data_IF_852939562312
#
_entry.id   IF_852939562312
#
_cell.length_a   1.000
_cell.length_b   1.000
_cell.length_c   1.000
_cell.angle_alpha   90.00
_cell.angle_beta   90.00
_cell.angle_gamma   90.00
#
_symmetry.space_group_name_H-M   'P 1'
#
loop_
_entity.id
_entity.type
_entity.pdbx_description
1 polymer ?
#
# COMPACT_ATOMS: atom_id res chain seq x y z
N UNK A 1 27.11 -1.81 1.24
CA UNK A 1 27.27 -3.57 1.28
C UNK A 1 25.87 -4.03 1.19
N UNK A 2 24.77 -2.96 1.21
CA UNK A 2 23.16 -3.87 0.80
C UNK A 2 22.74 -3.94 -0.68
N UNK A 3 23.76 -2.82 -1.34
CA UNK A 3 23.51 -3.24 -2.94
C UNK A 3 23.83 -4.30 -3.89
N UNK A 4 24.91 -4.78 -3.28
CA UNK A 4 25.64 -6.24 -4.01
C UNK A 4 24.99 -6.96 -4.05
N UNK A 5 24.06 -7.64 -3.26
CA UNK A 5 23.23 -8.92 -3.48
C UNK A 5 22.11 -8.67 -4.91
N UNK A 6 21.40 -7.45 -5.26
CA UNK A 6 20.67 -7.08 -5.64
C UNK A 6 21.14 -6.71 -7.22
N UNK A 7 22.22 -6.60 -7.47
CA UNK A 7 22.48 -6.82 -8.43
C UNK A 7 22.74 -8.09 -9.48
N UNK A 8 22.61 -9.03 -8.54
CA UNK A 8 22.82 -10.71 -9.11
C UNK A 8 21.39 -11.17 -9.26
N UNK A 9 20.53 -10.06 -8.79
CA UNK A 9 18.60 -10.32 -8.82
C UNK A 9 18.06 -10.79 -10.07
N UNK A 10 17.48 -11.89 -10.70
CA UNK A 10 17.03 -12.34 -12.01
C UNK A 10 16.99 -10.95 -12.93
N UNK A 11 17.75 -11.11 -13.79
CA UNK A 11 16.89 -9.76 -14.80
C UNK A 11 15.95 -9.91 -15.37
N UNK A 12 15.02 -10.87 -15.46
CA UNK A 12 13.68 -11.53 -15.69
C UNK A 12 12.27 -10.40 -14.75
N UNK A 13 12.61 -11.11 -13.37
CA UNK A 13 12.51 -10.70 -12.38
C UNK A 13 12.49 -9.13 -12.03
N UNK A 14 13.58 -8.33 -12.38
CA UNK A 14 13.75 -6.91 -12.77
C UNK A 14 12.69 -6.40 -13.95
N UNK A 15 12.80 -6.68 -14.82
CA UNK A 15 11.95 -6.06 -16.11
C UNK A 15 10.16 -6.04 -15.50
N UNK A 16 10.14 -7.19 -14.78
CA UNK A 16 8.93 -7.24 -14.59
C UNK A 16 8.18 -6.18 -13.49
N UNK A 17 9.05 -6.46 -12.33
CA UNK A 17 9.20 -5.62 -11.60
C UNK A 17 8.71 -3.97 -11.84
N UNK A 18 9.79 -3.49 -13.08
CA UNK A 18 10.12 -2.16 -13.15
C UNK A 18 8.93 -1.92 -14.59
N UNK A 19 7.88 -2.85 -15.02
CA UNK A 19 7.01 -2.75 -16.44
C UNK A 19 5.77 -2.86 -15.61
N UNK A 20 5.63 -3.14 -14.48
CA UNK A 20 4.72 -3.30 -13.76
C UNK A 20 4.12 -1.97 -13.07
N UNK A 21 5.83 -1.33 -12.56
CA UNK A 21 6.26 -0.39 -11.58
C UNK A 21 5.78 1.24 -12.76
N UNK A 22 6.28 1.19 -14.00
CA UNK A 22 5.75 1.89 -15.04
C UNK A 22 4.53 2.02 -15.14
N UNK A 23 3.64 0.86 -15.58
CA UNK A 23 2.02 0.92 -15.80
C UNK A 23 1.62 1.51 -14.66
N UNK A 24 1.64 1.21 -13.69
CA UNK A 24 0.71 2.22 -12.39
C UNK A 24 0.94 3.49 -12.34
N UNK A 25 2.38 4.10 -13.12
CA UNK A 25 2.54 5.34 -12.89
C UNK A 25 2.64 6.02 -13.85
N UNK A 26 1.82 5.75 -15.19
CA UNK A 26 1.25 6.09 -16.30
C UNK A 26 1.43 7.14 -16.45
N UNK A 27 1.72 8.18 -17.32
CA UNK A 27 1.51 9.65 -17.76
C UNK A 27 -0.26 9.95 -17.48
N UNK A 28 -0.88 10.48 -17.06
CA UNK A 28 -2.22 11.43 -16.52
C UNK A 28 -2.82 10.51 -15.72
N UNK A 29 -2.22 8.93 -15.60
CA UNK A 29 -3.03 8.02 -14.38
C UNK A 29 -2.28 8.25 -12.63
N UNK A 30 -3.46 7.67 -12.37
CA UNK A 30 -2.95 7.41 -10.77
C UNK A 30 -3.50 6.37 -9.82
N UNK A 31 -3.39 6.02 -8.99
CA UNK A 31 -4.07 5.21 -7.96
C UNK A 31 -5.20 5.24 -7.13
N UNK A 32 -6.48 4.41 -7.03
CA UNK A 32 -7.58 4.43 -6.48
C UNK A 32 -7.43 3.88 -5.23
N UNK A 33 -6.94 4.02 -4.05
CA UNK A 33 -6.85 3.54 -2.40
C UNK A 33 -8.29 3.26 -1.94
N UNK A 34 -8.70 2.04 -2.18
CA UNK A 34 -9.97 1.32 -1.82
C UNK A 34 -9.68 0.26 -1.11
N UNK A 35 -8.52 0.23 -0.01
CA UNK A 35 -8.16 -0.55 1.03
C UNK A 35 -8.55 -0.85 2.00
N UNK A 36 -9.75 0.27 2.42
CA UNK A 36 -9.93 0.58 3.93
C UNK A 36 -10.44 -1.03 4.41
N UNK A 37 -9.92 -1.03 5.80
CA UNK A 37 -10.31 -2.54 6.90
C UNK A 37 -11.84 -2.12 6.82
N UNK A 38 -12.64 -3.34 7.92
CA UNK A 38 -13.89 -3.42 7.67
C UNK A 38 -14.30 -2.30 8.89
N UNK A 39 -13.43 -1.84 9.88
CA UNK A 39 -13.24 -0.71 10.76
C UNK A 39 -13.32 0.32 10.30
N UNK A 40 -12.10 0.79 9.33
CA UNK A 40 -12.42 2.02 8.64
C UNK A 40 -13.55 2.62 7.48
N UNK A 41 -13.72 1.46 6.72
CA UNK A 41 -14.93 1.97 5.93
C UNK A 41 -16.18 1.73 6.71
N UNK A 42 -16.03 1.25 7.52
CA UNK A 42 -17.32 1.17 9.03
C UNK A 42 -17.47 2.61 9.34
N UNK A 43 -16.75 3.69 9.68
CA UNK A 43 -16.85 4.81 10.23
C UNK A 43 -17.39 5.51 9.16
N UNK A 44 -16.63 5.51 7.45
CA UNK A 44 -17.23 6.21 6.04
C UNK A 44 -19.00 5.72 6.04
N UNK A 45 -19.14 4.57 6.28
CA UNK A 45 -20.72 4.14 6.22
C UNK A 45 -21.63 4.95 7.36
N UNK A 46 -21.29 4.80 8.61
CA UNK A 46 -21.57 5.69 9.67
C UNK A 46 -21.85 6.85 9.37
N UNK A 47 -21.19 7.65 8.84
CA UNK A 47 -21.07 9.27 8.39
C UNK A 47 -22.28 9.29 7.13
N UNK A 48 -22.95 8.31 6.38
CA UNK A 48 -23.96 8.19 5.74
C UNK A 48 -24.93 7.11 5.96
N UNK A 49 -25.14 6.89 7.25
CA UNK A 49 -26.61 6.20 7.49
C UNK A 49 -26.54 4.99 7.31
N UNK A 50 -25.74 4.43 6.68
CA UNK A 50 -25.38 2.91 6.03
C UNK A 50 -24.65 1.93 7.30
N UNK A 51 -25.69 0.49 7.55
CA UNK A 51 -24.66 -0.51 8.01
C UNK A 51 -23.69 -0.83 7.70
N UNK A 52 -22.35 -1.02 8.45
CA UNK A 52 -21.47 -1.73 8.08
C UNK A 52 -21.76 -3.18 7.87
N UNK A 53 -22.02 -3.82 6.40
CA UNK A 53 -22.07 -5.33 6.25
C UNK A 53 -21.57 -5.71 5.30
N UNK A 54 -21.07 -6.68 5.05
CA UNK A 54 -20.45 -7.15 4.17
C UNK A 54 -20.84 -7.02 2.17
N UNK A 55 -21.57 -7.21 2.39
CA UNK A 55 -22.71 -6.38 1.52
C UNK A 55 -22.74 -5.13 0.80
N UNK A 56 -22.99 -4.04 2.39
CA UNK A 56 -22.98 -2.74 2.00
C UNK A 56 -21.43 -2.45 1.42
N UNK A 57 -20.29 -2.97 2.39
CA UNK A 57 -19.32 -2.74 1.77
C UNK A 57 -18.53 -3.02 0.09
N UNK A 58 -18.86 -4.18 -0.46
CA UNK A 58 -19.35 -5.17 -1.75
C UNK A 58 -19.97 -3.94 -2.29
N UNK A 59 -21.56 -3.63 -2.24
CA UNK A 59 -21.60 -2.35 -3.30
C UNK A 59 -20.97 -1.09 -2.95
N UNK A 60 -20.57 -0.48 -2.46
CA UNK A 60 -19.51 0.38 -2.42
C UNK A 60 -18.71 0.30 -3.27
N UNK A 61 -17.74 -0.56 -2.60
CA UNK A 61 -16.37 -0.80 -3.85
C UNK A 61 -17.04 -1.39 -5.55
N UNK A 62 -18.40 -1.88 -5.44
CA UNK A 62 -18.85 -1.88 -6.74
C UNK A 62 -19.13 -0.97 -7.64
N UNK A 63 -19.69 0.25 -6.78
CA UNK A 63 -20.18 1.68 -7.11
C UNK A 63 -18.89 1.86 -7.78
N UNK A 64 -17.39 2.06 -7.16
CA UNK A 64 -16.19 2.56 -7.46
C UNK A 64 -15.69 2.18 -9.07
N UNK A 65 -15.48 0.56 -9.10
CA UNK A 65 -14.91 -0.40 -9.83
C UNK A 65 -15.79 -0.59 -11.43
N UNK A 66 -17.47 -0.34 -11.01
CA UNK A 66 -18.31 -0.41 -12.27
C UNK A 66 -18.16 1.30 -13.14
N UNK A 67 -17.60 2.43 -12.66
CA UNK A 67 -17.53 3.17 -13.48
C UNK A 67 -17.21 3.32 -14.73
N UNK A 68 -17.89 4.26 -15.71
CA UNK A 68 -17.70 3.98 -17.03
C UNK A 68 -16.45 3.29 -17.42
N UNK A 69 -16.21 2.92 -18.27
CA UNK A 69 -15.06 1.95 -19.01
C UNK A 69 -14.32 2.93 -18.78
N UNK A 70 -14.82 3.94 -19.99
CA UNK A 70 -14.02 4.88 -21.27
C UNK A 70 -13.44 5.76 -19.96
N UNK A 71 -14.36 6.09 -18.96
CA UNK A 71 -13.81 7.04 -17.83
C UNK A 71 -12.51 6.64 -17.21
N UNK A 72 -12.83 5.26 -16.59
CA UNK A 72 -12.27 5.24 -15.39
C UNK A 72 -10.60 4.71 -15.60
N UNK A 73 -10.59 4.21 -16.98
CA UNK A 73 -9.22 3.94 -17.57
C UNK A 73 -8.33 4.55 -18.38
N UNK A 74 -8.36 5.71 -18.17
CA UNK A 74 -8.16 7.19 -18.40
C UNK A 74 -7.11 7.28 -17.18
N UNK A 75 -7.80 7.75 -16.44
CA UNK A 75 -7.46 7.89 -15.21
C UNK A 75 -6.54 7.39 -13.86
N UNK A 76 -7.18 5.54 -13.99
CA UNK A 76 -6.35 4.88 -12.95
C UNK A 76 -5.81 3.91 -13.61
N UNK A 77 -4.45 3.29 -12.96
CA UNK A 77 -3.80 2.40 -13.61
C UNK A 77 -3.78 1.43 -12.51
N UNK A 78 -4.19 1.72 -11.39
CA UNK A 78 -3.72 0.97 -10.31
C UNK A 78 -5.32 0.90 -9.30
N UNK A 79 -5.57 -0.22 -8.47
CA UNK A 79 -6.06 -0.06 -6.95
C UNK A 79 -5.52 -0.46 -6.49
N UNK A 80 -5.81 -0.29 -5.00
CA UNK A 80 -5.15 -1.07 -3.51
C UNK A 80 -6.65 -1.63 -3.17
N UNK A 81 -6.32 -2.98 -2.75
CA UNK A 81 -7.94 -3.44 -2.30
C UNK A 81 -7.51 -3.52 -0.80
N UNK A 82 -8.57 -4.17 -0.21
CA UNK A 82 -8.24 -4.97 1.09
C UNK A 82 -8.43 -6.26 0.77
N UNK A 83 -8.01 -6.92 1.62
CA UNK A 83 -8.21 -9.00 1.35
C UNK A 83 -9.38 -9.19 1.65
N UNK A 84 -10.76 -8.48 2.44
CA UNK A 84 -12.42 -8.74 1.99
C UNK A 84 -12.68 -8.51 0.29
N UNK A 85 -12.32 -7.52 -0.24
CA UNK A 85 -12.61 -7.26 -1.66
C UNK A 85 -11.81 -7.75 -2.70
N UNK A 86 -10.95 -8.34 -2.72
CA UNK A 86 -10.13 -9.13 -3.24
C UNK A 86 -10.95 -10.61 -4.09
N UNK A 87 -11.87 -10.86 -2.93
CA UNK A 87 -12.46 -12.04 -3.34
C UNK A 87 -13.77 -11.84 -3.44
N UNK A 88 -14.36 -10.71 -3.40
CA UNK A 88 -15.55 -10.00 -3.66
C UNK A 88 -15.59 -10.58 -4.69
N UNK A 89 -17.30 -10.20 -5.84
CA UNK A 89 -17.67 -10.01 -7.17
C UNK A 89 -18.51 -9.42 -7.09
N UNK A 90 -18.84 -8.98 -8.37
CA UNK A 90 -19.85 -7.74 -8.54
C UNK A 90 -21.60 -8.55 -9.16
N UNK A 91 -22.26 -7.57 -8.77
CA UNK A 91 -23.96 -8.45 -8.91
C UNK A 91 -24.04 -9.57 -10.00
N UNK A 92 -23.24 -9.13 -11.00
CA UNK A 92 -23.58 -9.95 -12.26
C UNK A 92 -22.47 -11.78 -11.81
N UNK A 93 -21.46 -11.61 -10.84
CA UNK A 93 -21.13 -12.62 -10.80
C UNK A 93 -19.28 -12.36 -11.02
N UNK A 94 -18.84 -11.43 -11.54
CA UNK A 94 -18.37 -11.25 -12.19
C UNK A 94 -16.49 -10.65 -10.65
N UNK A 95 -15.55 -12.01 -10.54
CA UNK A 95 -14.84 -11.41 -9.75
C UNK A 95 -13.92 -9.54 -9.62
N UNK A 96 -13.65 -8.95 -8.46
CA UNK A 96 -13.62 -7.43 -8.71
C UNK A 96 -12.29 -7.64 -9.24
N UNK A 97 -11.42 -8.76 -9.13
CA UNK A 97 -9.88 -8.58 -9.69
C UNK A 97 -9.89 -8.43 -11.08
N UNK A 98 -11.27 -9.48 -11.71
CA UNK A 98 -10.85 -9.55 -13.18
C UNK A 98 -11.42 -8.22 -13.69
N UNK A 99 -13.05 -7.71 -12.89
CA UNK A 99 -13.56 -6.82 -13.65
C UNK A 99 -12.73 -5.42 -13.60
N UNK A 100 -11.46 -5.41 -13.08
CA UNK A 100 -10.42 -4.15 -12.87
C UNK A 100 -9.48 -4.82 -14.05
N UNK A 101 -9.42 -5.84 -14.15
CA UNK A 101 -8.17 -5.97 -15.54
C UNK A 101 -9.00 -6.02 -16.95
N UNK A 102 -10.14 -6.12 -16.96
CA UNK A 102 -10.94 -5.83 -18.32
C UNK A 102 -10.86 -4.45 -18.62
N UNK A 103 -10.65 -3.58 -17.31
CA UNK A 103 -10.71 -2.04 -17.57
C UNK A 103 -9.14 -1.50 -17.84
N UNK A 104 -8.26 -2.42 -17.77
CA UNK A 104 -6.44 -1.87 -17.58
C UNK A 104 -6.03 -1.74 -16.53
N UNK A 105 -6.84 -1.63 -15.69
CA UNK A 105 -6.20 -1.44 -14.21
C UNK A 105 -5.38 -2.83 -13.53
N UNK A 106 -4.55 -2.31 -13.04
CA UNK A 106 -3.58 -3.49 -12.25
C UNK A 106 -4.65 -3.39 -10.63
N UNK A 107 -4.85 -4.69 -10.33
CA UNK A 107 -5.08 -5.36 -8.96
C UNK A 107 -3.99 -5.38 -8.01
N UNK A 108 -4.13 -4.07 -6.86
CA UNK A 108 -3.30 -3.83 -6.01
C UNK A 108 -3.78 -4.76 -4.67
N UNK A 109 -2.77 -5.02 -3.77
CA UNK A 109 -3.24 -5.17 -2.69
C UNK A 109 -2.65 -5.10 -0.73
N UNK A 110 -3.33 -4.27 -0.07
CA UNK A 110 -3.11 -4.19 1.56
C UNK A 110 -2.44 -5.21 1.86
N UNK A 111 -1.36 -5.34 2.69
CA UNK A 111 -0.69 -6.56 3.25
C UNK A 111 0.08 -6.00 4.78
N UNK A 112 0.00 -4.83 4.85
CA UNK A 112 0.33 -4.83 6.69
C UNK A 112 -1.18 -4.85 7.46
N UNK A 113 -0.87 -5.85 8.61
CA UNK A 113 -1.64 -6.17 9.50
C UNK A 113 -1.91 -4.87 10.84
N UNK A 114 -1.79 -3.05 10.24
CA UNK A 114 -1.77 -2.34 11.00
C UNK A 114 -0.87 -1.97 12.12
N UNK A 115 -1.02 -0.74 12.52
CA UNK A 115 -0.02 -0.64 13.49
C UNK A 115 -0.17 -0.97 14.66
N UNK A 116 1.07 -0.86 15.66
CA UNK A 116 1.42 -1.28 16.50
C UNK A 116 2.06 -0.38 17.76
N UNK A 117 1.90 -0.17 19.25
CA UNK A 117 2.35 0.98 20.19
C UNK A 117 4.13 0.66 19.72
N UNK A 118 5.26 1.79 19.71
CA UNK A 118 6.90 1.12 20.18
C UNK A 118 6.45 1.53 21.85
N UNK A 119 7.08 0.69 22.02
CA UNK A 119 7.25 0.35 23.73
C UNK A 119 8.38 1.38 24.21
N UNK A 120 8.48 2.21 25.34
CA UNK A 120 9.12 3.52 25.40
C UNK A 120 9.08 5.00 24.61
N UNK A 121 7.98 5.05 23.68
CA UNK A 121 7.44 6.32 23.18
C UNK A 121 6.67 7.17 23.44
N UNK A 122 6.76 8.14 23.29
CA UNK A 122 5.42 9.14 23.51
C UNK A 122 4.40 8.66 21.72
N UNK A 123 3.60 8.04 22.64
CA UNK A 123 2.22 7.47 21.35
C UNK A 123 2.98 7.33 19.88
N UNK A 124 4.47 6.65 19.77
CA UNK A 124 4.25 6.59 18.53
C UNK A 124 4.18 4.76 18.03
N UNK A 125 4.33 4.58 16.97
CA UNK A 125 3.92 3.53 16.12
C UNK A 125 5.00 2.55 15.30
N UNK A 126 4.89 1.34 15.44
CA UNK A 126 5.53 0.77 14.20
C UNK A 126 4.32 0.03 13.27
N UNK A 127 4.66 -0.93 11.93
CA UNK A 127 3.61 -1.47 11.60
C UNK A 127 3.95 -3.16 11.58
N UNK A 128 2.54 -3.93 11.89
CA UNK A 128 2.82 -5.31 11.98
C UNK A 128 2.52 -6.09 10.92
N UNK A 129 2.85 -7.45 10.29
CA UNK A 129 2.44 -8.56 9.24
C UNK A 129 3.27 -8.85 8.53
N UNK A 130 4.71 -8.81 9.15
CA UNK A 130 5.96 -9.11 8.05
C UNK A 130 5.73 -11.01 8.16
N UNK A 131 5.25 -11.88 9.39
CA UNK A 131 5.04 -13.23 9.68
C UNK A 131 4.11 -13.53 8.60
N UNK A 132 4.25 -14.73 7.82
CA UNK A 132 3.68 -15.09 6.73
C UNK A 132 3.16 -14.48 5.29
N UNK A 133 4.34 -13.08 5.55
CA UNK A 133 4.05 -12.10 4.41
C UNK A 133 4.54 -12.76 2.86
N UNK A 134 5.53 -13.64 2.84
CA UNK A 134 6.01 -14.23 1.39
C UNK A 134 4.61 -15.15 0.60
N UNK A 135 4.81 -15.97 2.07
CA UNK A 135 3.31 -16.87 1.68
C UNK A 135 1.92 -15.89 1.22
N UNK A 136 1.82 -15.36 1.60
CA UNK A 136 0.31 -14.37 1.22
C UNK A 136 0.65 -12.98 -0.05
N UNK A 137 1.90 -12.88 0.00
CA UNK A 137 2.43 -12.47 -1.51
C UNK A 137 1.96 -13.20 -3.01
N UNK A 138 2.59 -14.69 -2.56
CA UNK A 138 2.44 -15.54 -3.39
C UNK A 138 1.24 -15.95 -4.11
N UNK A 139 0.06 -16.57 -2.61
CA UNK A 139 -1.03 -16.67 -2.72
C UNK A 139 -1.33 -15.11 -3.60
N UNK A 140 -1.18 -13.76 -3.21
CA UNK A 140 -1.97 -12.75 -4.01
C UNK A 140 -1.48 -12.37 -5.54
N UNK A 141 -0.52 -12.83 -5.78
CA UNK A 141 0.29 -13.29 -7.28
C UNK A 141 -0.77 -13.41 -8.42
N UNK A 142 -0.63 -14.95 -7.85
CA UNK A 142 -1.45 -16.19 -8.01
C UNK A 142 -3.04 -15.60 -8.74
N UNK A 143 -3.73 -14.69 -6.96
CA UNK A 143 -4.90 -14.39 -7.72
C UNK A 143 -5.15 -12.74 -8.21
N UNK A 144 -4.34 -12.49 -8.82
CA UNK A 144 -3.86 -11.60 -10.38
C UNK A 144 -3.36 -10.02 -9.55
N UNK A 145 -3.17 -10.02 -8.15
CA UNK A 145 -2.37 -8.76 -7.70
C UNK A 145 -0.69 -8.34 -8.10
N UNK A 146 -1.01 -6.94 -8.69
CA UNK A 146 0.34 -6.87 -9.38
C UNK A 146 1.32 -6.40 -8.35
N UNK A 147 1.07 -5.56 -7.41
CA UNK A 147 1.44 -4.75 -6.15
C UNK A 147 0.93 -4.58 -5.03
N UNK A 148 1.43 -4.32 -4.37
CA UNK A 148 0.87 -4.29 -2.79
C UNK A 148 1.26 -2.48 -1.89
N UNK A 149 0.57 -2.89 -0.81
CA UNK A 149 0.78 -1.36 0.06
C UNK A 149 1.17 -1.41 1.05
N UNK A 150 1.91 -1.18 2.03
CA UNK A 150 2.07 -1.04 3.57
C UNK A 150 2.01 0.15 4.12
N UNK A 151 1.80 0.35 4.88
CA UNK A 151 1.64 1.85 5.79
C UNK A 151 2.28 1.59 7.06
N UNK A 152 3.09 2.45 7.06
CA UNK A 152 3.83 3.36 8.75
C UNK A 152 3.26 4.22 8.57
N UNK A 153 3.29 4.74 10.13
CA UNK A 153 2.71 6.21 10.92
C UNK A 153 3.86 6.47 11.49
N UNK A 154 3.81 8.01 11.49
CA UNK A 154 4.88 8.89 11.84
C UNK A 154 4.03 9.63 12.19
N UNK A 155 4.19 10.54 13.75
CA UNK A 155 3.82 12.04 14.02
C UNK A 155 4.70 13.14 14.43
N UNK A 156 4.35 13.97 14.09
CA UNK A 156 5.16 15.39 14.52
C UNK A 156 4.01 15.72 15.74
N UNK A 157 5.61 15.58 16.90
CA UNK A 157 5.19 16.25 17.79
C UNK A 157 6.36 17.37 18.81
N UNK A 158 6.49 17.68 19.37
CA UNK A 158 7.79 18.30 20.31
C UNK A 158 8.62 17.31 20.02
N UNK A 159 8.82 16.26 20.43
CA UNK A 159 9.83 15.39 20.44
C UNK A 159 10.13 13.79 19.40
N UNK A 160 8.94 14.53 18.86
CA UNK A 160 8.91 13.03 17.58
C UNK A 160 8.63 13.64 16.11
N UNK A 161 9.35 12.77 15.28
CA UNK A 161 9.18 11.34 15.13
C UNK A 161 10.63 10.92 15.89
N UNK A 162 10.81 9.96 16.66
CA UNK A 162 11.79 9.61 17.45
C UNK A 162 13.21 8.74 16.38
N UNK A 163 14.02 8.59 16.96
CA UNK A 163 15.20 8.37 15.82
C UNK A 163 14.98 6.40 16.36
N UNK A 164 14.24 5.90 17.16
CA UNK A 164 13.49 4.87 17.25
C UNK A 164 12.48 4.69 16.13
N UNK A 165 11.38 5.46 16.45
CA UNK A 165 10.47 5.06 15.44
C UNK A 165 10.71 5.62 13.73
N UNK A 166 11.71 6.29 13.43
CA UNK A 166 12.14 6.65 12.34
C UNK A 166 13.17 4.95 11.79
N UNK A 167 13.23 4.45 12.27
CA UNK A 167 14.66 3.47 12.56
C UNK A 167 13.65 2.22 11.81
N UNK A 168 12.72 1.63 13.08
CA UNK A 168 12.05 1.04 12.90
C UNK A 168 10.85 1.17 12.41
N UNK A 169 10.47 2.33 11.45
CA UNK A 169 9.49 2.40 10.50
C UNK A 169 10.13 1.97 9.67
N UNK A 170 11.27 2.51 9.15
CA UNK A 170 12.30 2.27 7.74
C UNK A 170 12.84 1.11 7.70
N UNK A 171 13.03 0.41 8.74
CA UNK A 171 13.86 -1.01 8.56
C UNK A 171 11.97 -2.20 8.40
N UNK A 172 11.31 -2.05 9.14
CA UNK A 172 10.23 -2.82 8.37
C UNK A 172 9.43 -2.73 7.23
N UNK A 173 9.75 -1.21 6.46
CA UNK A 173 8.94 -1.44 5.07
C UNK A 173 10.61 -1.96 4.34
N UNK A 174 11.77 -1.44 4.62
CA UNK A 174 12.86 -2.27 3.75
C UNK A 174 12.11 -3.71 3.89
N UNK A 175 11.93 -4.46 4.75
CA UNK A 175 11.71 -5.89 5.21
C UNK A 175 10.29 -6.23 4.32
N UNK A 176 9.14 -5.52 4.07
CA UNK A 176 8.34 -5.64 3.51
C UNK A 176 8.72 -5.65 1.86
N UNK A 177 9.38 -4.61 2.08
CA UNK A 177 9.75 -4.56 0.05
C UNK A 177 10.32 -5.74 -0.37
N UNK A 178 11.57 -5.95 0.13
CA UNK A 178 12.57 -7.03 -0.10
C UNK A 178 11.76 -8.30 -0.54
N UNK A 179 10.33 -8.60 -0.04
CA UNK A 179 9.54 -9.76 0.41
C UNK A 179 8.60 -9.60 -0.60
N UNK A 180 7.96 -8.83 -0.48
CA UNK A 180 7.19 -8.01 -1.88
C UNK A 180 7.52 -8.69 -3.27
N UNK A 181 9.07 -8.19 -3.38
CA UNK A 181 10.02 -8.18 -4.24
C UNK A 181 10.17 -9.99 -4.77
N UNK A 182 10.51 -10.34 -3.75
CA UNK A 182 10.84 -12.25 -3.91
C UNK A 182 10.07 -12.63 -4.46
N UNK A 183 8.21 -12.18 -4.09
CA UNK A 183 7.12 -13.12 -4.78
C UNK A 183 6.50 -12.00 -6.07
N UNK A 184 7.37 -11.40 -6.73
CA UNK A 184 7.05 -11.15 -7.75
C UNK A 184 6.02 -9.61 -7.93
N UNK A 185 5.73 -9.14 -6.63
CA UNK A 185 5.18 -8.24 -6.43
C UNK A 185 5.96 -6.71 -6.06
N UNK A 186 5.34 -5.53 -7.18
CA UNK A 186 5.72 -3.93 -6.42
C UNK A 186 5.21 -3.88 -5.46
N UNK A 187 6.19 -3.52 -4.34
CA UNK A 187 6.09 -2.87 -3.26
C UNK A 187 5.43 -0.92 -3.21
N UNK A 188 4.55 -0.79 -2.46
CA UNK A 188 4.09 0.76 -2.68
C UNK A 188 4.86 0.82 -0.55
N UNK A 189 5.74 1.44 -0.60
CA UNK A 189 6.28 2.10 0.47
C UNK A 189 5.64 3.55 0.99
N UNK A 190 4.93 3.29 1.79
CA UNK A 190 3.96 4.26 2.34
C UNK A 190 4.60 4.80 4.27
N UNK A 191 5.47 5.68 3.96
CA UNK A 191 6.19 6.51 5.01
C UNK A 191 4.99 7.19 5.65
N UNK A 192 3.70 7.45 6.07
CA UNK A 192 3.10 8.70 6.35
C UNK A 192 3.62 9.38 7.58
N UNK A 193 3.85 10.45 7.18
CA UNK A 193 3.98 11.28 8.22
C UNK A 193 2.38 12.45 8.12
N UNK A 194 1.84 11.83 9.48
CA UNK A 194 0.64 12.85 9.86
C UNK A 194 0.87 14.50 9.42
N UNK A 195 -0.70 15.08 9.18
CA UNK A 195 -0.66 16.55 9.27
C UNK A 195 -1.06 16.88 10.79
N UNK A 196 -1.00 16.39 11.85
CA UNK A 196 -2.27 15.90 12.85
C UNK A 196 -0.78 17.14 13.80
N UNK A 197 -1.22 18.19 14.55
CA UNK A 197 -0.32 19.45 15.01
C UNK A 197 -0.38 20.47 14.78
N UNK A 198 0.00 21.55 15.31
CA UNK A 198 0.74 23.24 15.30
C UNK A 198 1.98 23.43 14.42
N UNK A 199 2.45 22.58 13.86
CA UNK A 199 3.80 22.65 13.06
C UNK A 199 3.10 23.40 11.91
N UNK A 200 4.78 24.25 11.12
CA UNK A 200 4.39 24.94 10.33
C UNK A 200 5.26 23.66 8.74
N UNK A 201 5.11 24.73 7.79
CA UNK A 201 5.55 23.70 6.76
C UNK A 201 6.68 23.63 6.67
N UNK A 202 7.67 23.95 7.11
CA UNK A 202 9.72 23.99 7.17
C UNK A 202 9.79 22.53 8.03
N UNK A 203 8.71 22.85 9.29
CA UNK A 203 8.93 21.42 10.18
C UNK A 203 8.49 20.09 9.18
N UNK A 204 7.97 20.04 9.07
CA UNK A 204 7.05 19.28 8.03
C UNK A 204 8.19 18.61 6.67
N UNK A 205 8.68 19.59 5.94
CA UNK A 205 9.41 19.28 5.27
C UNK A 205 11.18 18.39 6.12
N UNK A 206 11.15 19.13 7.00
CA UNK A 206 12.27 18.74 7.51
C UNK A 206 12.25 17.31 8.20
N UNK A 207 11.39 17.21 8.96
CA UNK A 207 10.54 15.59 9.23
C UNK A 207 10.85 14.70 7.83
N UNK A 208 10.18 15.49 6.55
CA UNK A 208 9.85 14.60 5.36
C UNK A 208 11.07 14.14 5.19
N UNK A 209 11.95 14.77 5.00
CA UNK A 209 13.49 14.69 4.65
C UNK A 209 14.44 13.66 5.51
N UNK A 210 13.98 13.80 7.03
CA UNK A 210 14.80 12.67 7.74
C UNK A 210 14.01 11.63 7.56
N UNK A 211 12.87 11.33 7.59
CA UNK A 211 12.22 10.13 7.04
C UNK A 211 12.64 9.19 5.98
N UNK A 212 12.82 9.79 4.92
CA UNK A 212 13.03 9.48 3.62
C UNK A 212 14.27 9.39 3.20
N UNK A 213 14.89 9.82 3.91
CA UNK A 213 16.37 9.36 3.94
C UNK A 213 17.11 8.39 4.85
N UNK A 214 16.35 8.20 5.59
CA UNK A 214 16.18 6.87 6.57
C UNK A 214 15.48 5.57 5.51
N UNK A 215 14.56 5.81 5.34
CA UNK A 215 13.93 4.72 4.43
C UNK A 215 14.77 4.28 2.93
N UNK A 216 14.92 5.40 1.95
CA UNK A 216 16.04 4.91 0.94
C UNK A 216 17.27 4.90 1.78
N UNK A 217 17.83 4.82 2.66
CA UNK A 217 19.31 4.17 3.21
C UNK A 217 19.10 3.28 3.46
N UNK A 218 17.73 2.50 3.92
CA UNK A 218 17.73 0.71 4.04
C UNK A 218 17.16 0.09 2.52
N UNK A 219 16.20 0.56 2.71
CA UNK A 219 15.57 0.09 1.49
C UNK A 219 16.32 -0.59 0.42
N UNK A 220 16.26 -1.21 -0.43
CA UNK A 220 16.56 -1.90 -1.99
C UNK A 220 15.57 -2.32 -2.74
N UNK A 221 15.30 -1.36 -4.08
CA UNK A 221 14.45 -1.55 -4.71
C UNK A 221 14.96 -2.52 -6.31
N UNK A 222 14.34 -2.76 -6.78
CA UNK A 222 14.72 -3.79 -8.09
C UNK A 222 14.00 -3.20 -8.93
N UNK A 223 13.14 -2.27 -8.84
CA UNK A 223 12.56 -1.86 -10.09
C UNK A 223 12.87 -0.07 -10.52
N UNK A 224 14.13 0.25 -10.02
CA UNK A 224 14.90 1.48 -10.35
C UNK A 224 15.96 1.45 -10.91
#
# INVERSE_FOLDING_TARGET
MVAEKYDKADPELKLELKTIAQQIVAPGKGILAADESTTTIGKRLKDINVENTEENRKAYRQLLFTTAKDVISQHISGVILFHETLYQKAEDGTPFVELLKQRGILPGIKVDKGVVPLFGTDDECTTQGLDDLQARCIQYKKDGCQFAKWRCVLKIKKDCPSKLAILENANVLARYASICQSARIVPIVEPEILPDGDHDLARCQQVTEEVLAAVYKVTVFLAI
#
